data_IF_328298892022
#
_entry.id   IF_328298892022
#
_cell.length_a   1.000
_cell.length_b   1.000
_cell.length_c   1.000
_cell.angle_alpha   90.00
_cell.angle_beta   90.00
_cell.angle_gamma   90.00
#
_symmetry.space_group_name_H-M   'P 1'
#
loop_
_entity.id
_entity.type
_entity.pdbx_description
1 polymer ?
#
# COMPACT_ATOMS: atom_id res chain seq x y z
N UNK A 1 6.31 9.77 -7.67
CA UNK A 1 6.70 8.29 -7.03
C UNK A 1 5.63 8.30 -6.01
N UNK A 2 4.66 6.87 -5.21
CA UNK A 2 4.22 7.35 -4.38
C UNK A 2 4.89 6.47 -3.32
N UNK A 3 4.84 7.04 -2.16
CA UNK A 3 5.17 6.31 -0.68
C UNK A 3 4.23 6.68 0.16
N UNK A 4 3.31 5.73 0.66
CA UNK A 4 2.77 5.68 2.30
C UNK A 4 3.08 4.81 2.97
N UNK A 5 3.95 5.36 4.00
CA UNK A 5 4.28 5.31 5.14
C UNK A 5 3.49 4.32 5.95
N UNK A 6 3.95 3.74 6.92
CA UNK A 6 2.89 2.93 7.80
C UNK A 6 1.62 2.96 7.86
N UNK A 7 0.58 2.57 7.15
CA UNK A 7 -0.54 2.35 6.92
C UNK A 7 -1.55 1.67 7.73
N UNK A 8 -1.82 2.51 8.72
CA UNK A 8 -2.73 1.84 10.04
C UNK A 8 -4.15 2.36 9.96
N UNK A 9 -5.45 0.95 10.42
CA UNK A 9 -6.66 1.60 10.12
C UNK A 9 -6.97 2.91 11.19
N UNK A 10 -7.87 3.41 10.19
CA UNK A 10 -8.66 4.97 11.12
C UNK A 10 -9.99 4.41 10.71
N UNK A 11 -10.47 5.70 11.12
CA UNK A 11 -12.05 5.93 10.75
C UNK A 11 -12.23 7.18 10.04
N UNK A 12 -12.76 7.13 8.34
CA UNK A 12 -13.07 8.81 8.18
C UNK A 12 -14.20 9.15 8.70
N UNK A 13 -14.23 10.31 8.15
CA UNK A 13 -15.29 11.14 9.19
C UNK A 13 -16.29 11.74 7.66
N UNK A 14 -16.39 10.93 6.32
CA UNK A 14 -17.40 11.28 5.05
C UNK A 14 -18.29 10.47 5.71
N UNK A 15 -19.56 10.44 5.49
CA UNK A 15 -20.95 9.61 5.38
C UNK A 15 -21.02 8.46 4.79
N UNK A 16 -19.80 8.42 3.20
CA UNK A 16 -20.16 7.42 2.45
C UNK A 16 -19.16 6.00 3.17
N UNK A 17 -17.81 6.60 3.53
CA UNK A 17 -17.37 5.65 4.12
C UNK A 17 -17.72 4.78 5.59
N UNK A 18 -18.05 6.01 6.33
CA UNK A 18 -18.85 5.11 7.30
C UNK A 18 -19.87 4.32 7.27
N UNK A 19 -20.82 4.66 6.40
CA UNK A 19 -21.63 3.66 5.86
C UNK A 19 -21.25 2.04 5.34
N UNK A 20 -19.87 2.37 4.52
CA UNK A 20 -19.15 1.53 3.78
C UNK A 20 -18.60 0.27 5.01
N UNK A 21 -18.11 1.26 6.26
CA UNK A 21 -17.50 0.42 7.51
C UNK A 21 -18.54 -0.17 8.49
N UNK A 22 -19.73 0.36 8.70
CA UNK A 22 -20.89 0.23 9.50
C UNK A 22 -21.36 -1.32 8.80
N UNK A 23 -22.34 -0.99 7.25
CA UNK A 23 -22.95 -2.12 6.89
C UNK A 23 -21.82 -3.19 6.13
N UNK A 24 -20.48 -2.93 5.51
CA UNK A 24 -20.32 -3.74 4.89
C UNK A 24 -18.63 -4.32 5.88
N UNK A 25 -18.35 -3.97 6.66
CA UNK A 25 -17.15 -4.15 7.52
C UNK A 25 -15.95 -3.55 6.68
N UNK A 26 -15.90 -2.30 5.91
CA UNK A 26 -14.94 -1.96 4.76
C UNK A 26 -13.76 -1.27 6.23
N UNK A 27 -12.67 -1.75 5.77
CA UNK A 27 -11.91 -1.07 6.67
C UNK A 27 -10.75 -0.24 5.79
N UNK A 28 -10.71 1.24 6.48
CA UNK A 28 -9.64 1.89 5.96
C UNK A 28 -8.61 2.11 6.73
N UNK A 29 -7.80 2.84 5.91
CA UNK A 29 -6.31 2.80 5.73
C UNK A 29 -5.65 4.31 5.76
N UNK A 30 -5.01 5.16 6.73
CA UNK A 30 -4.25 5.86 6.49
C UNK A 30 -2.89 6.07 6.84
N UNK A 31 -2.00 6.53 5.98
CA UNK A 31 -0.29 6.72 6.23
C UNK A 31 0.07 7.79 7.67
N UNK A 32 1.39 7.28 7.51
CA UNK A 32 1.80 8.62 8.56
C UNK A 32 1.42 9.62 8.78
N UNK A 33 1.47 10.26 7.20
CA UNK A 33 1.37 11.74 7.02
C UNK A 33 0.10 11.94 6.73
N UNK A 34 -1.34 11.25 6.63
CA UNK A 34 -2.21 11.64 6.59
C UNK A 34 -3.10 11.27 4.99
N UNK A 35 -2.42 10.51 4.39
CA UNK A 35 -3.34 10.52 3.52
C UNK A 35 -4.00 8.71 3.26
N UNK A 36 -5.13 8.79 2.74
CA UNK A 36 -6.16 7.45 2.69
C UNK A 36 -5.53 6.88 1.74
N UNK A 37 -5.65 5.54 2.14
CA UNK A 37 -4.73 4.55 1.09
C UNK A 37 -6.22 4.64 -0.17
N UNK A 38 -7.39 4.13 -0.22
CA UNK A 38 -8.11 4.15 -1.76
C UNK A 38 -8.09 5.56 -1.94
N UNK A 39 -7.88 6.70 -1.77
CA UNK A 39 -8.30 7.54 -2.38
C UNK A 39 -6.40 7.73 -3.06
N UNK A 40 -5.80 7.60 -2.48
CA UNK A 40 -4.65 7.56 -3.19
C UNK A 40 -4.32 6.45 -4.06
N UNK A 41 -4.93 5.51 -4.18
CA UNK A 41 -4.49 4.28 -5.42
C UNK A 41 -4.34 4.74 -6.96
N UNK A 42 -5.42 6.23 -7.16
CA UNK A 42 -5.90 6.87 -8.43
C UNK A 42 -4.77 7.56 -8.96
N UNK A 43 -3.38 7.77 -7.95
CA UNK A 43 -2.04 8.64 -7.94
C UNK A 43 -0.88 7.61 -8.22
N UNK A 44 -1.00 6.72 -8.15
CA UNK A 44 -0.18 5.28 -8.78
C UNK A 44 -0.05 4.88 -10.13
N UNK A 45 1.38 5.21 -10.53
CA UNK A 45 1.52 4.85 -12.36
C UNK A 45 1.12 3.43 -12.35
N UNK A 46 0.28 3.31 -13.74
CA UNK A 46 0.55 1.69 -14.05
C UNK A 46 1.53 1.01 -14.44
N UNK A 47 2.41 1.93 -14.87
CA UNK A 47 4.21 1.35 -15.15
C UNK A 47 5.18 1.12 -13.94
N UNK A 48 4.66 1.13 -12.90
CA UNK A 48 5.70 0.85 -11.96
C UNK A 48 5.23 -0.64 -10.92
N UNK A 49 6.19 -0.98 -10.25
CA UNK A 49 6.28 -1.85 -8.76
C UNK A 49 5.52 -1.47 -7.74
N UNK A 50 4.45 -2.05 -6.94
CA UNK A 50 4.13 -1.11 -5.68
C UNK A 50 4.67 -2.28 -4.96
N UNK A 51 5.26 -2.06 -4.43
CA UNK A 51 5.92 -2.49 -3.16
C UNK A 51 5.58 -2.40 -1.58
N UNK A 52 4.75 -3.60 -0.93
CA UNK A 52 4.33 -3.54 0.45
C UNK A 52 5.47 -4.05 1.14
N UNK A 53 5.90 -3.23 2.47
CA UNK A 53 7.28 -3.61 3.44
C UNK A 53 6.46 -3.07 4.06
N UNK A 54 7.11 -4.44 5.32
CA UNK A 54 7.02 -4.29 6.68
C UNK A 54 7.63 -3.45 7.82
N UNK A 55 7.39 -3.40 8.93
CA UNK A 55 8.35 -2.61 9.70
C UNK A 55 9.92 -2.50 9.77
N UNK A 56 10.19 -3.82 9.33
CA UNK A 56 11.30 -4.28 9.34
C UNK A 56 12.44 -3.90 7.94
N UNK A 57 11.17 -3.33 7.19
CA UNK A 57 11.22 -3.27 5.96
C UNK A 57 11.47 -4.59 4.64
N UNK A 58 11.22 -5.59 5.42
CA UNK A 58 11.21 -7.08 4.77
C UNK A 58 9.82 -7.02 3.60
N UNK A 59 10.58 -7.26 2.47
CA UNK A 59 9.27 -6.87 1.31
C UNK A 59 8.36 -8.24 1.26
N UNK A 60 6.59 -7.93 1.48
CA UNK A 60 5.68 -9.09 1.60
C UNK A 60 4.35 -9.07 1.11
N UNK A 61 4.66 -7.81 -0.33
CA UNK A 61 4.02 -7.92 -1.52
C UNK A 61 4.69 -7.02 -2.46
N UNK A 62 4.16 -7.72 -3.96
CA UNK A 62 4.93 -7.03 -5.20
C UNK A 62 3.27 -6.95 -6.16
N UNK A 63 3.19 -6.08 -6.93
CA UNK A 63 1.94 -5.88 -7.73
C UNK A 63 2.24 -4.76 -8.73
N UNK A 64 1.52 -4.98 -9.94
CA UNK A 64 1.32 -3.57 -10.63
C UNK A 64 0.58 -3.05 -10.40
N UNK A 65 -0.93 -3.92 -9.99
CA UNK A 65 -2.12 -3.39 -9.37
C UNK A 65 -1.93 -2.85 -7.94
N UNK A 66 -2.52 -1.41 -7.97
CA UNK A 66 -1.86 -1.06 -6.60
C UNK A 66 -3.37 -1.92 -5.79
N UNK A 67 -4.57 -1.55 -6.51
CA UNK A 67 -5.81 -1.85 -5.53
C UNK A 67 -5.96 -3.52 -5.29
N UNK A 68 -4.25 -4.18 -5.75
CA UNK A 68 -4.47 -5.73 -5.18
C UNK A 68 -3.99 -6.06 -3.60
N UNK A 69 -3.36 -4.60 -3.54
CA UNK A 69 -2.89 -4.64 -1.99
C UNK A 69 -3.65 -4.09 -1.32
N UNK A 70 -3.53 -5.52 0.28
CA UNK A 70 -3.67 -5.20 1.61
C UNK A 70 -2.62 -4.41 2.31
N UNK A 71 -3.08 -3.37 2.51
CA UNK A 71 -2.17 -2.41 3.02
C UNK A 71 -1.95 -2.44 4.43
N UNK A 72 -2.44 -2.95 5.22
CA UNK A 72 -2.33 -3.13 7.00
C UNK A 72 -1.01 -3.18 7.44
N UNK A 73 -0.62 -2.73 8.19
CA UNK A 73 0.49 -2.30 9.01
C UNK A 73 1.88 -2.49 7.95
N UNK A 74 1.44 -2.06 6.88
CA UNK A 74 2.89 -1.94 6.01
C UNK A 74 3.09 -0.26 5.96
N UNK A 75 4.32 -0.02 5.03
CA UNK A 75 4.49 0.80 3.57
C UNK A 75 3.81 0.41 2.29
N UNK A 76 3.78 1.06 1.77
CA UNK A 76 3.36 1.27 -0.18
C UNK A 76 4.18 1.90 -0.69
N UNK A 77 5.35 1.36 -1.73
CA UNK A 77 5.87 2.55 -2.58
C UNK A 77 6.16 2.35 -3.92
N UNK A 78 6.47 3.22 -4.83
CA UNK A 78 6.31 2.97 -6.39
C UNK A 78 7.89 2.43 -6.44
N UNK A 79 8.27 1.38 -7.08
CA UNK A 79 9.50 1.16 -7.95
C UNK A 79 9.40 1.12 -9.71
N UNK A 80 10.68 1.89 -10.04
CA UNK A 80 10.55 1.19 -11.49
C UNK A 80 10.93 -0.12 -11.82
N UNK A 81 10.41 -0.25 -12.92
CA UNK A 81 11.43 -1.63 -13.28
C UNK A 81 11.97 -1.62 -13.99
N UNK A 82 12.93 -2.54 -13.66
CA UNK A 82 14.09 -2.45 -13.68
C UNK A 82 15.25 -3.72 -14.18
N UNK A 83 15.95 -3.95 -15.01
CA UNK A 83 16.95 -5.55 -14.79
C UNK A 83 17.21 -5.81 -13.84
N UNK A 84 17.42 -4.82 -12.77
CA UNK A 84 18.07 -5.34 -11.38
C UNK A 84 16.96 -5.91 -10.33
N UNK A 85 15.55 -5.52 -10.82
CA UNK A 85 14.69 -5.72 -9.33
C UNK A 85 13.77 -7.38 -10.26
N UNK A 86 14.22 -7.86 -11.26
CA UNK A 86 13.46 -8.71 -12.24
C UNK A 86 13.46 -10.17 -11.26
N UNK A 87 14.27 -10.32 -10.20
CA UNK A 87 14.05 -11.74 -9.26
C UNK A 87 14.03 -11.37 -7.92
N UNK A 88 12.79 -10.01 -7.63
CA UNK A 88 13.10 -9.55 -6.28
C UNK A 88 11.33 -10.41 -5.92
N UNK A 89 11.15 -11.17 -4.96
CA UNK A 89 10.05 -11.99 -4.52
C UNK A 89 9.74 -11.54 -3.24
N UNK A 90 8.54 -12.26 -2.70
CA UNK A 90 8.10 -11.89 -1.14
C UNK A 90 8.54 -13.20 -0.21
N UNK A 91 9.38 -13.90 -0.28
CA UNK A 91 10.08 -14.99 0.49
C UNK A 91 11.01 -14.43 1.84
N UNK A 92 11.13 -13.20 1.80
CA UNK A 92 11.56 -12.44 2.86
C UNK A 92 12.89 -12.22 2.93
N UNK A 93 13.59 -12.83 1.88
CA UNK A 93 15.06 -12.73 1.76
C UNK A 93 15.52 -10.88 1.25
N UNK A 94 14.31 -10.33 0.92
CA UNK A 94 14.23 -8.96 0.05
C UNK A 94 13.89 -7.41 1.02
N UNK A 95 14.63 -6.95 1.38
CA UNK A 95 14.50 -5.80 2.31
C UNK A 95 14.20 -4.42 0.96
N UNK A 96 13.20 -3.70 1.55
CA UNK A 96 13.26 -2.26 0.83
C UNK A 96 13.90 -0.95 1.95
N UNK A 97 14.90 -0.04 1.56
CA UNK A 97 15.78 0.83 2.48
C UNK A 97 15.78 1.88 1.60
#
# INVERSE_FOLDING_TARGET
MQHLKNLKIYTPDDEYSLFLMKEHSAEFFISEDGRDWYESQASFSTDTLKVAYDEAGIIRSISKDVSSIYPRDFSVVEVDITARNQNVDISGGWVFS
#
